data_IF_337013890551
#
_entry.id   IF_337013890551
#
_cell.length_a   1.000
_cell.length_b   1.000
_cell.length_c   1.000
_cell.angle_alpha   90.00
_cell.angle_beta   90.00
_cell.angle_gamma   90.00
#
_symmetry.space_group_name_H-M   'P 1'
#
loop_
_entity.id
_entity.type
_entity.pdbx_description
1 polymer ?
#
# COMPACT_ATOMS: atom_id res chain seq x y z
N UNK A 1 -32.04 -26.56 85.33
CA UNK A 1 -30.40 -26.40 85.54
C UNK A 1 -30.05 -27.12 84.09
N UNK A 2 -29.49 -26.64 82.98
CA UNK A 2 -28.31 -27.54 82.37
C UNK A 2 -29.17 -28.45 81.18
N UNK A 3 -29.34 -28.26 79.92
CA UNK A 3 -28.31 -27.88 79.02
C UNK A 3 -27.65 -29.08 78.33
N UNK A 4 -27.78 -29.54 77.02
CA UNK A 4 -27.14 -29.60 75.91
C UNK A 4 -27.61 -30.64 75.29
N UNK A 5 -28.63 -29.66 73.99
CA UNK A 5 -27.90 -29.68 72.80
C UNK A 5 -27.24 -30.48 72.22
N UNK A 6 -28.29 -30.96 71.00
CA UNK A 6 -28.24 -30.82 69.36
C UNK A 6 -26.73 -32.01 69.07
N UNK A 7 -26.98 -33.18 68.82
CA UNK A 7 -26.03 -33.40 68.36
C UNK A 7 -26.57 -33.65 66.77
N UNK A 8 -26.31 -32.79 66.24
CA UNK A 8 -26.58 -32.65 64.69
C UNK A 8 -25.81 -33.27 63.84
N UNK A 9 -26.01 -34.46 63.67
CA UNK A 9 -25.74 -35.37 62.69
C UNK A 9 -26.55 -35.41 61.70
N UNK A 10 -26.00 -34.00 60.90
CA UNK A 10 -26.67 -34.37 59.19
C UNK A 10 -26.26 -35.71 59.40
N UNK A 11 -27.64 -36.58 58.88
CA UNK A 11 -27.73 -37.95 58.20
C UNK A 11 -28.04 -37.04 56.69
N UNK A 12 -26.77 -36.85 56.11
CA UNK A 12 -26.49 -37.18 54.53
C UNK A 12 -27.21 -38.51 53.67
N UNK A 13 -28.46 -38.01 53.65
CA UNK A 13 -29.23 -38.86 52.96
C UNK A 13 -28.66 -39.22 51.62
N UNK A 14 -28.95 -40.41 51.02
CA UNK A 14 -27.85 -40.74 49.64
C UNK A 14 -28.56 -40.14 48.96
N UNK A 15 -27.62 -38.82 48.18
CA UNK A 15 -28.42 -38.63 46.61
C UNK A 15 -29.25 -39.88 45.92
N UNK A 16 -30.24 -39.43 45.53
CA UNK A 16 -30.71 -40.68 44.84
C UNK A 16 -30.33 -41.02 43.38
N UNK A 17 -30.09 -42.01 42.49
CA UNK A 17 -29.25 -42.19 41.94
C UNK A 17 -29.85 -42.08 39.99
N UNK A 18 -31.17 -41.37 40.74
CA UNK A 18 -31.96 -40.46 39.77
C UNK A 18 -31.40 -39.00 39.60
N UNK A 19 -31.26 -38.25 40.78
CA UNK A 19 -30.36 -36.82 41.06
C UNK A 19 -28.96 -36.61 40.19
N UNK A 20 -28.55 -37.34 40.94
CA UNK A 20 -27.04 -37.68 40.30
C UNK A 20 -27.04 -37.79 38.61
N UNK A 21 -28.09 -38.89 38.21
CA UNK A 21 -27.96 -38.69 36.75
C UNK A 21 -28.33 -37.53 36.11
N UNK A 22 -29.62 -37.40 36.51
CA UNK A 22 -30.39 -35.45 36.48
C UNK A 22 -29.05 -34.58 36.45
N UNK A 23 -28.13 -34.39 37.16
CA UNK A 23 -27.00 -33.52 37.46
C UNK A 23 -25.85 -34.14 36.52
N UNK A 24 -25.24 -34.84 36.06
CA UNK A 24 -24.57 -35.31 35.28
C UNK A 24 -24.89 -34.99 33.89
N UNK A 25 -26.11 -35.17 33.50
CA UNK A 25 -26.62 -35.33 32.20
C UNK A 25 -26.70 -33.45 31.94
N UNK A 26 -26.96 -32.64 32.96
CA UNK A 26 -27.03 -31.64 33.18
C UNK A 26 -25.46 -30.70 33.03
N UNK A 27 -24.51 -31.32 33.59
CA UNK A 27 -23.21 -30.80 33.03
C UNK A 27 -22.55 -31.03 32.01
N UNK A 28 -22.89 -32.21 31.88
CA UNK A 28 -22.46 -32.89 30.34
C UNK A 28 -23.35 -31.74 28.91
N UNK A 29 -24.28 -31.19 29.48
CA UNK A 29 -25.42 -30.22 28.52
C UNK A 29 -24.91 -29.12 29.17
N UNK A 30 -24.21 -28.45 30.04
CA UNK A 30 -23.24 -26.93 29.89
C UNK A 30 -21.88 -26.82 28.92
N UNK A 31 -21.45 -28.44 29.53
CA UNK A 31 -20.15 -28.43 28.46
C UNK A 31 -20.02 -28.84 27.74
N UNK A 32 -21.35 -29.32 26.64
CA UNK A 32 -21.26 -28.74 25.18
C UNK A 32 -21.36 -27.52 24.63
N UNK A 33 -22.70 -26.82 25.55
CA UNK A 33 -22.87 -25.89 25.24
C UNK A 33 -22.06 -24.74 25.24
N UNK A 34 -20.88 -24.83 26.14
CA UNK A 34 -19.78 -23.80 26.49
C UNK A 34 -18.62 -24.16 25.43
N UNK A 35 -18.17 -25.69 25.17
CA UNK A 35 -17.65 -25.91 24.07
C UNK A 35 -17.73 -25.46 22.91
N UNK A 36 -19.45 -25.85 22.20
CA UNK A 36 -19.93 -25.13 21.52
C UNK A 36 -19.74 -23.35 20.74
N UNK A 37 -19.77 -22.88 22.52
CA UNK A 37 -19.78 -21.40 22.18
C UNK A 37 -18.51 -20.72 21.87
N UNK A 38 -17.75 -21.75 22.41
CA UNK A 38 -15.80 -21.67 22.71
C UNK A 38 -15.67 -21.83 21.10
N UNK A 39 -16.07 -22.62 20.14
CA UNK A 39 -15.74 -23.39 19.16
C UNK A 39 -15.90 -22.20 17.61
N UNK A 40 -17.27 -21.58 18.45
CA UNK A 40 -18.05 -20.50 17.55
C UNK A 40 -17.07 -19.39 17.89
N UNK A 41 -17.10 -18.58 18.81
CA UNK A 41 -16.23 -17.58 18.86
C UNK A 41 -14.83 -17.61 18.33
N UNK A 42 -14.27 -18.73 18.80
CA UNK A 42 -12.59 -18.77 18.01
C UNK A 42 -12.71 -18.50 16.12
N UNK A 43 -13.87 -19.46 15.55
CA UNK A 43 -14.10 -18.87 14.54
C UNK A 43 -14.57 -17.88 13.79
N UNK A 44 -15.19 -17.29 15.06
CA UNK A 44 -15.54 -15.66 14.24
C UNK A 44 -14.43 -14.69 14.39
N UNK A 45 -13.78 -15.26 15.48
CA UNK A 45 -12.25 -14.06 15.38
C UNK A 45 -11.28 -14.61 14.71
N UNK A 46 -11.20 -15.64 14.02
CA UNK A 46 -10.48 -16.60 12.94
C UNK A 46 -11.06 -15.73 11.32
N UNK A 47 -11.99 -15.34 11.39
CA UNK A 47 -12.99 -15.46 9.70
C UNK A 47 -12.49 -13.62 9.79
N UNK A 48 -12.62 -13.15 11.19
CA UNK A 48 -12.40 -11.39 11.07
C UNK A 48 -11.08 -10.96 10.78
N UNK A 49 -10.12 -11.83 11.33
CA UNK A 49 -8.69 -11.77 11.17
C UNK A 49 -8.42 -11.50 9.65
N UNK A 50 -8.73 -13.31 8.91
CA UNK A 50 -8.63 -12.93 7.99
C UNK A 50 -9.19 -12.15 7.05
N UNK A 51 -10.13 -11.61 7.11
CA UNK A 51 -10.73 -10.59 5.94
C UNK A 51 -10.18 -9.41 6.48
N UNK A 52 -9.91 -9.22 7.75
CA UNK A 52 -9.12 -7.60 7.84
C UNK A 52 -7.78 -7.75 6.91
N UNK A 53 -7.01 -8.73 7.48
CA UNK A 53 -5.49 -9.30 6.69
C UNK A 53 -5.91 -9.11 4.92
N UNK A 54 -6.79 -9.17 4.65
CA UNK A 54 -7.37 -9.51 2.91
C UNK A 54 -8.02 -7.94 2.51
N UNK A 55 -8.47 -7.42 3.67
CA UNK A 55 -8.88 -5.39 3.78
C UNK A 55 -7.74 -4.61 3.60
N UNK A 56 -6.48 -5.19 4.69
CA UNK A 56 -5.23 -4.41 4.24
C UNK A 56 -4.24 -4.26 3.35
N UNK A 57 -5.03 -5.59 2.52
CA UNK A 57 -3.85 -5.97 2.00
C UNK A 57 -4.04 -5.05 0.30
N UNK A 58 -5.37 -5.12 0.16
CA UNK A 58 -6.05 -4.62 -0.38
C UNK A 58 -5.69 -2.67 -0.86
N UNK A 59 -5.90 -2.41 0.74
CA UNK A 59 -5.70 -0.87 1.25
C UNK A 59 -4.25 -0.58 0.76
N UNK A 60 -3.01 -1.86 1.14
CA UNK A 60 -2.05 -1.21 0.83
C UNK A 60 -1.60 -1.20 -0.99
N UNK A 61 -2.21 -2.26 -1.70
CA UNK A 61 -2.04 -2.06 -2.86
C UNK A 61 -2.62 -0.65 -3.89
N UNK A 62 -3.91 -0.62 -3.18
CA UNK A 62 -4.44 0.71 -3.54
C UNK A 62 -3.81 2.16 -3.45
N UNK A 63 -3.21 2.63 -2.26
CA UNK A 63 -2.62 3.49 -2.18
C UNK A 63 -1.43 3.53 -2.66
N UNK A 64 -0.79 2.54 -2.51
CA UNK A 64 0.95 2.41 -3.55
C UNK A 64 0.38 2.80 -5.17
N UNK A 65 -0.26 2.39 -5.56
CA UNK A 65 -1.08 2.76 -7.01
C UNK A 65 -1.50 4.02 -7.19
N UNK A 66 -2.37 4.79 -6.07
CA UNK A 66 -2.68 6.31 -6.35
C UNK A 66 -1.58 6.63 -6.38
N UNK A 67 -0.61 6.62 -5.31
CA UNK A 67 0.87 7.43 -5.17
C UNK A 67 1.74 7.28 -6.44
N UNK A 68 1.48 6.17 -6.82
CA UNK A 68 2.70 6.23 -8.60
C UNK A 68 1.89 6.76 -9.52
N UNK A 69 0.67 6.85 -9.71
CA UNK A 69 -0.35 7.19 -10.47
C UNK A 69 0.05 9.15 -10.70
N UNK A 70 0.11 9.42 -9.31
CA UNK A 70 0.12 11.38 -8.90
C UNK A 70 1.47 11.46 -9.27
N UNK A 71 2.63 10.57 -8.57
CA UNK A 71 4.31 10.91 -9.06
C UNK A 71 4.27 10.90 -10.60
N UNK A 72 3.81 10.15 -11.47
CA UNK A 72 3.32 9.77 -12.93
C UNK A 72 2.78 11.36 -13.32
N UNK A 73 1.53 12.16 -12.91
CA UNK A 73 1.43 13.03 -12.99
C UNK A 73 2.20 14.07 -12.91
N UNK A 74 2.57 14.43 -11.62
CA UNK A 74 3.67 15.39 -11.18
C UNK A 74 4.60 15.17 -12.00
N UNK A 75 5.26 13.91 -12.53
CA UNK A 75 6.92 14.70 -13.55
C UNK A 75 6.43 14.54 -15.08
N UNK A 76 5.06 14.67 -15.38
CA UNK A 76 4.29 14.70 -16.74
C UNK A 76 4.55 16.37 -16.54
N UNK A 77 3.94 17.27 -15.51
CA UNK A 77 4.05 18.45 -15.21
C UNK A 77 4.97 19.02 -15.16
N UNK A 78 6.53 18.32 -14.89
CA UNK A 78 7.55 18.96 -14.64
C UNK A 78 7.73 19.11 -16.19
N UNK A 79 8.10 17.80 -16.69
CA UNK A 79 8.23 17.95 -18.51
C UNK A 79 7.99 18.85 -19.14
N UNK A 80 6.36 19.12 -18.87
CA UNK A 80 5.65 20.60 -19.81
C UNK A 80 6.07 21.66 -19.59
N UNK A 81 6.97 21.82 -18.05
CA UNK A 81 7.23 22.92 -17.27
C UNK A 81 8.35 23.60 -18.10
N UNK A 82 9.54 22.31 -17.97
CA UNK A 82 10.76 22.26 -18.23
C UNK A 82 10.63 22.52 -20.02
N UNK A 83 9.60 21.74 -20.77
CA UNK A 83 9.51 22.21 -22.57
C UNK A 83 9.29 23.72 -22.88
N UNK A 84 8.38 23.89 -22.03
CA UNK A 84 7.77 25.64 -22.01
C UNK A 84 8.78 26.48 -21.58
N UNK A 85 9.95 26.00 -20.60
CA UNK A 85 10.60 26.96 -20.55
C UNK A 85 11.91 27.01 -21.56
N UNK A 86 12.35 26.43 -22.27
CA UNK A 86 12.98 25.72 -22.97
C UNK A 86 12.86 26.43 -24.56
N UNK A 87 11.67 26.61 -24.92
CA UNK A 87 10.61 27.18 -25.80
C UNK A 87 10.68 28.79 -26.02
N UNK A 88 10.20 29.27 -24.39
CA UNK A 88 10.53 30.53 -24.03
C UNK A 88 12.37 31.01 -24.32
N UNK A 89 12.97 30.46 -23.77
CA UNK A 89 14.26 31.07 -23.65
C UNK A 89 14.82 30.60 -25.34
N UNK A 90 14.57 29.76 -25.94
CA UNK A 90 14.75 29.95 -27.70
C UNK A 90 14.16 30.76 -28.44
N UNK A 91 12.80 31.52 -27.90
CA UNK A 91 12.48 32.60 -28.56
C UNK A 91 13.12 34.00 -28.03
N UNK A 92 13.33 33.96 -26.44
CA UNK A 92 14.19 34.88 -26.25
C UNK A 92 15.80 35.14 -26.69
N UNK A 93 16.14 33.46 -27.17
CA UNK A 93 17.92 33.88 -27.52
C UNK A 93 17.68 34.40 -28.33
N UNK A 94 16.56 34.09 -29.73
CA UNK A 94 16.10 34.39 -31.01
C UNK A 94 16.44 35.76 -31.33
N UNK A 95 15.19 36.29 -30.63
CA UNK A 95 15.27 38.37 -30.48
C UNK A 95 16.36 38.21 -30.25
N UNK A 96 17.19 38.62 -29.63
CA UNK A 96 18.47 38.45 -28.61
C UNK A 96 19.54 38.56 -29.78
N UNK A 97 19.36 38.02 -30.57
CA UNK A 97 20.53 37.06 -31.41
C UNK A 97 20.20 38.19 -32.61
N UNK A 98 18.98 38.50 -32.98
CA UNK A 98 18.53 39.48 -34.37
C UNK A 98 19.07 40.67 -33.63
N UNK A 99 18.41 40.98 -32.26
CA UNK A 99 18.95 42.36 -31.86
C UNK A 99 20.71 42.88 -31.92
N UNK A 100 21.63 42.04 -31.71
CA UNK A 100 22.85 42.08 -31.71
C UNK A 100 23.38 42.36 -33.43
N UNK A 101 22.94 41.45 -33.76
CA UNK A 101 23.51 41.85 -35.60
C UNK A 101 22.21 43.12 -36.27
N UNK A 102 21.40 43.81 -35.67
CA UNK A 102 20.91 44.50 -36.07
C UNK A 102 21.68 46.18 -35.22
N UNK A 103 21.99 46.03 -34.42
CA UNK A 103 22.75 47.04 -33.71
C UNK A 103 24.70 46.64 -33.83
N UNK A 104 24.90 46.28 -34.44
CA UNK A 104 26.29 45.58 -34.91
C UNK A 104 26.53 46.70 -35.76
N UNK A 105 27.42 47.60 -35.56
CA UNK A 105 28.05 48.90 -36.10
C UNK A 105 29.13 48.62 -37.24
N UNK A 106 29.80 47.28 -37.35
CA UNK A 106 30.87 47.11 -38.16
C UNK A 106 29.61 46.23 -39.31
N UNK A 107 28.58 45.97 -39.62
CA UNK A 107 27.77 45.56 -40.49
C UNK A 107 27.32 46.86 -41.20
N UNK A 108 28.05 47.04 -42.61
CA UNK A 108 27.74 48.92 -42.92
C UNK A 108 26.47 48.60 -44.75
N UNK A 109 26.18 47.44 -44.90
CA UNK A 109 25.68 47.27 -45.92
C UNK A 109 24.21 46.37 -45.16
N UNK A 110 23.22 46.78 -46.07
CA UNK A 110 21.72 45.88 -45.63
C UNK A 110 21.94 44.25 -46.34
N UNK A 111 22.53 43.70 -47.59
CA UNK A 111 22.72 42.62 -48.36
C UNK A 111 23.99 42.18 -47.31
N UNK A 112 24.68 42.60 -46.52
CA UNK A 112 25.86 41.61 -45.15
C UNK A 112 24.81 41.41 -44.15
N UNK A 113 24.07 42.59 -43.70
CA UNK A 113 22.98 42.19 -42.92
C UNK A 113 21.77 41.05 -42.65
N UNK A 114 21.23 40.99 -44.23
CA UNK A 114 20.40 39.90 -44.51
C UNK A 114 21.24 38.97 -44.47
N UNK A 115 22.32 38.20 -45.37
CA UNK A 115 23.14 37.45 -45.11
C UNK A 115 23.09 37.15 -43.81
N UNK A 116 23.64 37.73 -42.38
CA UNK A 116 23.89 37.29 -41.25
C UNK A 116 23.00 36.54 -40.56
N UNK A 117 22.01 37.82 -40.67
CA UNK A 117 20.74 37.12 -40.30
C UNK A 117 19.85 35.74 -40.49
N UNK A 118 20.20 35.45 -42.04
CA UNK A 118 19.98 34.07 -42.22
C UNK A 118 20.83 33.00 -41.73
N UNK A 119 22.07 33.03 -41.87
CA UNK A 119 23.28 32.25 -41.23
C UNK A 119 23.18 32.06 -39.76
N UNK A 120 22.76 33.19 -38.55
CA UNK A 120 22.31 32.98 -37.63
C UNK A 120 21.17 32.43 -37.58
N UNK A 121 19.80 32.45 -38.16
CA UNK A 121 19.04 31.68 -37.87
C UNK A 121 18.93 30.29 -38.43
N UNK A 122 19.88 29.83 -39.31
CA UNK A 122 20.25 28.91 -39.84
C UNK A 122 20.99 28.30 -38.67
N UNK A 123 22.05 28.72 -38.20
CA UNK A 123 22.49 28.23 -36.65
C UNK A 123 21.55 27.96 -35.41
N UNK A 124 20.90 28.65 -34.89
CA UNK A 124 20.39 29.07 -33.90
C UNK A 124 18.89 27.81 -34.41
N UNK A 125 18.40 27.24 -35.75
CA UNK A 125 17.69 26.46 -35.91
C UNK A 125 17.84 24.97 -35.22
N UNK A 126 19.66 24.72 -35.77
CA UNK A 126 20.18 23.62 -35.80
C UNK A 126 20.20 23.63 -34.26
N UNK A 127 21.06 24.45 -33.17
CA UNK A 127 21.05 24.49 -32.28
C UNK A 127 20.04 24.30 -31.10
N UNK A 128 18.15 24.35 -31.79
CA UNK A 128 17.27 24.30 -30.77
C UNK A 128 16.84 22.78 -31.02
N UNK A 129 17.12 22.53 -32.83
CA UNK A 129 16.83 20.92 -32.62
C UNK A 129 17.82 19.82 -31.90
N UNK A 130 18.90 20.33 -31.74
CA UNK A 130 19.73 19.78 -30.71
C UNK A 130 19.38 19.63 -29.50
N UNK A 131 18.95 20.56 -29.16
CA UNK A 131 18.77 20.76 -27.42
C UNK A 131 17.23 20.00 -27.48
N UNK A 132 16.11 20.83 -28.29
CA UNK A 132 15.07 19.89 -28.26
C UNK A 132 15.17 18.18 -28.28
N UNK A 133 16.12 17.61 -28.71
CA UNK A 133 16.34 16.04 -28.78
C UNK A 133 17.34 15.73 -27.29
N UNK A 134 18.26 16.62 -26.71
CA UNK A 134 18.40 16.07 -25.88
C UNK A 134 17.68 15.78 -24.51
N UNK A 135 17.10 17.00 -24.81
CA UNK A 135 15.50 17.20 -23.77
C UNK A 135 14.85 16.23 -23.75
N UNK A 136 14.28 15.55 -25.04
CA UNK A 136 13.18 14.78 -25.22
C UNK A 136 14.19 13.31 -24.61
N UNK A 137 15.35 12.89 -25.00
CA UNK A 137 16.26 12.07 -24.14
C UNK A 137 16.52 11.83 -22.89
N UNK A 138 16.74 12.53 -22.17
CA UNK A 138 16.48 13.38 -21.00
C UNK A 138 14.99 12.79 -20.35
N UNK A 139 14.17 13.20 -21.08
CA UNK A 139 12.95 12.99 -20.74
C UNK A 139 12.33 11.56 -20.46
N UNK A 140 12.83 10.83 -21.55
CA UNK A 140 12.55 9.24 -21.80
C UNK A 140 13.26 8.63 -20.80
N UNK A 141 14.78 8.90 -20.49
CA UNK A 141 15.76 8.25 -19.28
C UNK A 141 14.34 8.83 -17.98
N UNK A 142 14.48 9.36 -17.82
CA UNK A 142 13.78 9.73 -16.34
C UNK A 142 12.54 8.94 -16.40
N UNK A 143 11.44 8.77 -17.36
CA UNK A 143 10.69 8.11 -17.25
C UNK A 143 10.75 6.22 -17.46
N UNK A 144 11.62 6.08 -17.75
CA UNK A 144 12.70 4.86 -17.97
C UNK A 144 12.80 4.46 -16.15
N UNK A 145 13.83 5.56 -15.57
CA UNK A 145 14.19 4.82 -14.35
C UNK A 145 12.73 4.82 -13.23
N UNK A 146 11.94 5.91 -13.21
CA UNK A 146 10.49 5.82 -12.63
C UNK A 146 9.98 4.57 -12.94
N UNK A 147 9.65 4.08 -14.01
CA UNK A 147 9.01 2.76 -14.50
C UNK A 147 9.60 1.96 -13.49
N UNK A 148 11.02 1.55 -13.88
CA UNK A 148 11.76 0.59 -13.37
C UNK A 148 11.67 0.70 -11.76
N UNK A 149 11.92 1.74 -10.90
CA UNK A 149 11.55 2.18 -9.65
C UNK A 149 10.22 1.64 -9.03
N UNK A 150 9.11 2.07 -9.92
CA UNK A 150 7.54 1.64 -9.66
C UNK A 150 7.59 0.05 -9.45
N UNK A 151 8.05 -0.45 -10.76
CA UNK A 151 8.16 -1.92 -10.38
C UNK A 151 8.34 -2.66 -9.73
N UNK A 152 10.24 -2.31 -9.45
CA UNK A 152 10.82 -2.59 -8.02
C UNK A 152 9.64 -2.58 -6.93
N UNK A 153 9.38 -1.40 -6.64
CA UNK A 153 8.23 -0.98 -5.31
C UNK A 153 6.89 -1.63 -5.11
N UNK A 154 6.56 -2.06 -6.41
CA UNK A 154 5.28 -3.16 -6.34
C UNK A 154 5.90 -4.46 -6.41
N UNK A 155 6.39 -5.13 -6.30
CA UNK A 155 7.51 -6.37 -6.48
C UNK A 155 7.64 -6.46 -5.33
N UNK A 156 8.16 -5.32 -4.19
CA UNK A 156 8.87 -5.31 -2.86
C UNK A 156 7.57 -5.72 -2.17
N UNK A 157 6.71 -4.66 -2.33
CA UNK A 157 5.30 -4.54 -1.82
C UNK A 157 4.35 -6.23 -1.77
N UNK A 158 4.17 -6.36 -3.32
CA UNK A 158 3.88 -7.90 -2.91
C UNK A 158 4.39 -9.24 -2.27
N UNK A 159 5.79 -8.99 -2.61
CA UNK A 159 6.84 -9.72 -1.99
C UNK A 159 6.29 -9.78 -0.05
N UNK A 160 6.14 -8.39 -0.04
CA UNK A 160 5.95 -8.10 1.41
C UNK A 160 4.62 -8.90 1.81
N UNK A 161 3.80 -8.52 1.07
CA UNK A 161 2.50 -9.37 1.07
C UNK A 161 2.10 -10.98 1.47
N UNK A 162 3.40 -10.95 0.11
CA UNK A 162 3.66 -12.60 0.41
C UNK A 162 4.37 -13.45 1.43
N UNK A 163 5.00 -12.42 1.99
CA UNK A 163 6.16 -12.90 2.99
C UNK A 163 5.48 -13.00 4.47
N UNK A 164 4.29 -11.71 4.36
CA UNK A 164 3.70 -12.09 5.33
C UNK A 164 2.50 -13.36 5.78
N UNK A 165 3.66 -14.39 5.65
CA UNK A 165 2.52 -15.49 6.28
C UNK A 165 1.99 -15.37 7.48
N UNK A 166 1.69 -14.09 8.14
CA UNK A 166 0.71 -14.51 8.86
C UNK A 166 -0.69 -15.04 8.69
N UNK A 167 -0.91 -15.18 7.11
CA UNK A 167 -2.56 -15.87 7.40
C UNK A 167 -2.15 -16.91 6.90
N UNK A 168 -1.22 -17.63 6.28
CA UNK A 168 -0.94 -19.06 6.00
C UNK A 168 -0.16 -19.79 8.27
N UNK A 169 -0.09 -18.75 8.39
CA UNK A 169 0.79 -19.35 10.12
C UNK A 169 -0.50 -18.90 10.92
N UNK A 170 -1.60 -17.89 10.86
CA UNK A 170 -2.83 -17.84 11.37
C UNK A 170 -3.62 -18.92 11.36
N UNK A 171 -4.01 -19.79 10.04
CA UNK A 171 -4.20 -20.95 9.32
C UNK A 171 -4.02 -21.90 10.24
N UNK A 172 -2.56 -22.42 9.87
CA UNK A 172 -1.53 -23.12 10.52
C UNK A 172 -2.30 -23.65 11.89
N UNK A 173 -2.18 -22.30 12.92
CA UNK A 173 -2.38 -21.97 14.31
C UNK A 173 -3.78 -22.68 14.46
N UNK A 174 -4.44 -22.24 13.62
CA UNK A 174 -6.11 -22.10 14.09
C UNK A 174 -6.66 -23.81 13.81
N UNK A 175 -5.97 -24.72 12.50
CA UNK A 175 -5.97 -26.08 12.44
C UNK A 175 -5.23 -26.83 13.74
N UNK A 176 -4.55 -26.24 14.17
CA UNK A 176 -3.31 -27.10 15.28
C UNK A 176 -4.51 -26.79 16.71
N UNK A 177 -5.00 -25.82 17.14
CA UNK A 177 -5.71 -25.34 17.94
C UNK A 177 -7.34 -26.31 17.85
N UNK A 178 -8.12 -26.30 16.75
CA UNK A 178 -8.76 -26.87 16.59
C UNK A 178 -8.50 -28.70 16.78
N UNK A 179 -7.48 -29.18 16.08
CA UNK A 179 -6.96 -30.16 16.27
C UNK A 179 -6.66 -31.02 17.97
N UNK A 180 -6.45 -30.05 18.72
CA UNK A 180 -6.17 -30.46 20.27
C UNK A 180 -7.22 -29.59 21.12
N UNK A 181 -8.27 -29.38 20.30
CA UNK A 181 -9.65 -28.60 21.25
C UNK A 181 -10.13 -29.55 22.39
N UNK A 182 -10.28 -29.57 23.59
CA UNK A 182 -10.81 -30.35 24.57
C UNK A 182 -12.02 -29.56 24.65
N UNK A 183 -13.02 -31.11 25.17
CA UNK A 183 -14.29 -30.30 25.74
C UNK A 183 -13.89 -29.68 26.63
N UNK A 184 -14.36 -28.35 27.37
CA UNK A 184 -14.55 -27.56 28.59
C UNK A 184 -15.72 -27.43 29.27
N UNK A 185 -15.98 -27.41 30.77
CA UNK A 185 -16.74 -27.05 31.27
C UNK A 185 -16.44 -25.75 32.08
N UNK A 186 -17.11 -24.36 32.06
CA UNK A 186 -17.05 -23.57 33.07
C UNK A 186 -17.74 -23.59 33.95
N UNK A 187 -17.25 -23.70 35.46
CA UNK A 187 -17.60 -23.57 37.00
C UNK A 187 -17.62 -22.66 37.51
#
# INVERSE_FOLDING_TARGET
>A
ENVSSDNSEAVLLPIDDQTRMQMSQLVDGHTDQWSQLKANHRKEIHDMYLNFMDTKRELLIKVMKDAQEEQKRELKLIHEREMKEMKAQQTKTSIESNRSVSTDKKVKNKAERDRRIRELNDYNTKRFIDQRKTQAQRHDRQNQDFVKRHAREEEELLNALKRVGAKDDLIRQYNEELKYSKKATVI
#
